data_IF_727983530677
#
_entry.id   IF_727983530677
#
_cell.length_a   1.000
_cell.length_b   1.000
_cell.length_c   1.000
_cell.angle_alpha   90.00
_cell.angle_beta   90.00
_cell.angle_gamma   90.00
#
_symmetry.space_group_name_H-M   'P 1'
#
loop_
_entity.id
_entity.type
_entity.pdbx_description
1 polymer ?
#
# COMPACT_ATOMS: atom_id res chain seq x y z
N UNK A 1 20.84 -13.00 -1.63
CA UNK A 1 19.60 -13.74 -2.17
C UNK A 1 18.00 -13.09 -1.86
N UNK A 2 17.94 -12.42 -3.34
CA UNK A 2 16.72 -11.79 -3.54
C UNK A 2 15.74 -13.00 -3.82
N UNK A 3 14.93 -13.27 -2.80
CA UNK A 3 13.52 -13.66 -3.13
C UNK A 3 12.71 -12.76 -3.78
N UNK A 4 12.50 -12.77 -4.82
CA UNK A 4 11.56 -11.88 -6.24
C UNK A 4 10.38 -12.11 -5.46
N UNK A 5 9.57 -11.23 -4.97
CA UNK A 5 8.28 -11.23 -4.05
C UNK A 5 7.19 -12.03 -5.21
N UNK A 6 6.98 -13.39 -4.65
CA UNK A 6 5.91 -14.06 -5.39
C UNK A 6 4.78 -13.27 -6.50
N UNK A 7 4.04 -12.39 -5.31
CA UNK A 7 3.11 -11.13 -5.24
C UNK A 7 3.54 -9.74 -4.54
N UNK A 8 3.12 -8.85 -5.48
CA UNK A 8 3.44 -7.38 -5.00
C UNK A 8 2.23 -7.13 -4.33
N UNK A 9 2.37 -6.06 -3.14
CA UNK A 9 1.29 -5.89 -2.67
C UNK A 9 1.09 -4.38 -3.10
N UNK A 10 -0.30 -3.79 -3.27
CA UNK A 10 -0.63 -2.64 -3.69
C UNK A 10 -1.90 -1.81 -2.82
N UNK A 11 -2.03 -1.15 -2.50
CA UNK A 11 -2.78 0.09 -1.92
C UNK A 11 -4.29 0.04 -2.19
N UNK A 12 -5.21 -0.92 -1.83
CA UNK A 12 -6.50 -0.87 -2.59
C UNK A 12 -7.38 0.63 -2.44
N UNK A 13 -6.43 1.59 -2.26
CA UNK A 13 -7.03 3.03 -2.19
C UNK A 13 -6.40 3.83 -2.82
N UNK A 14 -5.20 3.73 -3.35
CA UNK A 14 -4.06 4.78 -3.73
C UNK A 14 -4.03 4.20 -4.89
N UNK A 15 -3.71 2.56 -5.12
CA UNK A 15 -3.27 1.98 -6.34
C UNK A 15 -1.54 1.67 -6.32
N UNK A 16 -1.01 2.59 -5.44
CA UNK A 16 0.70 2.44 -4.59
C UNK A 16 1.09 0.34 -4.69
N UNK A 17 2.06 0.48 -5.35
CA UNK A 17 2.91 -0.81 -4.97
C UNK A 17 4.18 -0.72 -3.82
N UNK A 18 4.25 -1.69 -3.01
CA UNK A 18 5.11 -1.81 -1.99
C UNK A 18 6.11 -1.93 -2.22
N UNK A 19 7.30 -1.11 -2.48
CA UNK A 19 8.60 -1.86 -2.90
C UNK A 19 8.77 -2.58 -1.75
N UNK A 20 9.69 -3.77 -1.51
CA UNK A 20 10.18 -4.56 -0.63
C UNK A 20 12.09 -4.00 -0.72
N UNK A 21 12.72 -2.93 -0.52
CA UNK A 21 14.10 -2.87 -0.42
C UNK A 21 15.03 -3.97 0.51
N UNK A 22 15.28 -4.88 0.41
CA UNK A 22 16.05 -5.66 0.54
C UNK A 22 16.73 -5.09 1.92
N UNK A 23 16.97 -5.71 3.21
CA UNK A 23 18.06 -5.24 4.27
C UNK A 23 17.92 -3.57 4.45
N UNK A 24 17.13 -2.65 4.39
CA UNK A 24 17.41 -1.08 5.01
C UNK A 24 16.21 -1.28 5.18
N UNK A 25 15.31 -2.08 6.72
CA UNK A 25 14.39 -2.04 7.42
C UNK A 25 12.91 -0.88 7.66
N UNK A 26 13.65 0.26 7.28
CA UNK A 26 12.48 1.61 7.97
C UNK A 26 11.92 2.46 7.56
N UNK A 27 11.81 2.23 5.89
CA UNK A 27 10.66 2.84 5.58
C UNK A 27 10.14 2.13 4.46
N UNK A 28 8.58 2.21 4.78
CA UNK A 28 8.10 1.17 3.62
C UNK A 28 7.68 2.44 2.64
N UNK A 29 8.19 1.76 1.45
CA UNK A 29 8.17 3.01 0.10
C UNK A 29 6.99 2.37 -0.44
N UNK A 30 6.19 3.27 -0.92
CA UNK A 30 5.04 2.87 -1.95
C UNK A 30 5.27 3.64 -2.85
N UNK A 31 5.19 3.14 -4.17
CA UNK A 31 5.63 4.11 -5.83
C UNK A 31 4.55 3.72 -6.65
N UNK A 32 4.35 4.26 -7.57
CA UNK A 32 3.69 3.99 -8.78
C UNK A 32 3.57 2.98 -9.84
N UNK A 33 2.81 2.52 -10.22
CA UNK A 33 3.18 1.29 -11.49
C UNK A 33 4.25 1.87 -12.47
N UNK A 34 4.49 3.22 -13.03
CA UNK A 34 5.61 3.49 -13.74
C UNK A 34 6.43 3.48 -13.29
N UNK A 35 6.82 4.08 -11.98
CA UNK A 35 8.20 4.21 -11.02
C UNK A 35 8.42 2.41 -10.89
N UNK A 36 7.65 1.37 -10.09
CA UNK A 36 8.29 0.34 -10.42
C UNK A 36 8.50 0.03 -11.63
N UNK A 37 7.45 0.10 -12.83
CA UNK A 37 8.21 -0.66 -14.25
C UNK A 37 9.58 0.28 -14.18
N UNK A 38 9.90 1.25 -14.20
CA UNK A 38 11.18 1.99 -14.75
C UNK A 38 12.48 1.09 -13.28
N UNK A 39 11.84 1.15 -12.55
CA UNK A 39 13.15 0.37 -11.39
C UNK A 39 13.85 -0.79 -11.54
N UNK A 40 12.42 -1.53 -11.64
CA UNK A 40 12.73 -3.06 -11.90
C UNK A 40 12.62 -4.18 -13.29
N UNK A 41 12.14 -2.77 -14.49
CA UNK A 41 12.08 -3.12 -15.60
C UNK A 41 10.97 -4.37 -15.66
N UNK A 42 10.05 -4.65 -14.72
CA UNK A 42 8.53 -5.39 -14.45
C UNK A 42 7.97 -4.55 -15.05
N UNK A 43 6.61 -4.76 -15.85
CA UNK A 43 5.01 -4.49 -15.47
C UNK A 43 4.61 -4.91 -14.53
N UNK A 44 3.83 -3.93 -13.95
CA UNK A 44 3.22 -4.71 -12.80
C UNK A 44 2.04 -5.66 -12.98
N UNK A 45 1.30 -5.48 -13.73
CA UNK A 45 0.42 -6.62 -14.49
C UNK A 45 0.42 -7.55 -15.09
N UNK A 46 1.70 -7.83 -15.06
CA UNK A 46 2.51 -9.13 -15.26
C UNK A 46 2.67 -9.99 -14.14
N UNK A 47 2.63 -9.39 -12.69
CA UNK A 47 2.96 -10.35 -11.74
C UNK A 47 1.43 -10.10 -10.76
N UNK A 48 1.56 -11.19 -10.00
CA UNK A 48 0.11 -11.33 -9.11
C UNK A 48 0.63 -10.38 -7.96
N UNK A 49 -1.39 -9.88 -7.96
CA UNK A 49 -1.21 -8.84 -6.68
C UNK A 49 -1.49 -9.39 -5.62
N UNK A 50 -1.27 -8.47 -4.07
CA UNK A 50 -1.71 -9.00 -3.23
C UNK A 50 -2.41 -7.42 -2.80
N UNK A 51 -3.85 -7.28 -2.31
CA UNK A 51 -4.58 -6.36 -1.39
C UNK A 51 -4.10 -5.28 -0.38
N UNK A 52 -3.87 -4.45 -0.23
CA UNK A 52 -3.62 -4.28 1.37
C UNK A 52 -3.61 -2.68 1.66
N UNK A 53 -3.38 -2.54 2.20
CA UNK A 53 -3.43 -0.40 2.78
C UNK A 53 -1.75 0.07 3.25
N UNK A 54 -1.40 1.02 2.39
CA UNK A 54 -0.70 2.12 2.66
C UNK A 54 -1.16 2.38 4.02
N UNK A 55 0.28 2.88 5.17
CA UNK A 55 -0.35 3.14 6.23
C UNK A 55 -0.76 4.82 6.02
N UNK A 56 -0.28 5.73 5.09
CA UNK A 56 -1.46 6.86 4.80
C UNK A 56 -2.97 6.35 4.28
N UNK A 57 -3.07 5.67 3.85
CA UNK A 57 -4.80 5.29 3.37
C UNK A 57 -5.44 4.79 4.87
N UNK A 58 -4.40 3.72 5.58
CA UNK A 58 -5.13 3.33 6.58
C UNK A 58 -5.23 4.28 7.74
N UNK A 59 -4.09 5.41 8.10
CA UNK A 59 -4.71 5.87 8.99
C UNK A 59 -6.04 7.23 8.67
N UNK A 60 -5.97 7.58 7.24
CA UNK A 60 -7.30 8.45 6.78
C UNK A 60 -8.24 7.01 7.43
N UNK A 61 -8.80 6.18 6.67
CA UNK A 61 -9.68 5.68 6.81
C UNK A 61 -10.22 5.57 8.71
N UNK A 62 -8.73 4.45 9.58
CA UNK A 62 -9.30 4.92 10.60
C UNK A 62 -9.82 6.36 11.42
N UNK A 63 -9.00 7.41 11.02
CA UNK A 63 -9.72 8.84 11.06
C UNK A 63 -10.91 9.07 10.95
N UNK A 64 -11.42 8.37 9.54
CA UNK A 64 -12.61 8.30 8.94
C UNK A 64 -13.91 7.74 10.23
N UNK A 65 -13.65 6.69 10.32
CA UNK A 65 -14.21 5.97 11.36
C UNK A 65 -14.89 6.03 12.97
N UNK A 66 -13.33 7.07 13.39
CA UNK A 66 -13.30 7.76 14.67
C UNK A 66 -15.12 8.35 14.55
N UNK A 67 -14.70 9.38 13.24
CA UNK A 67 -15.40 10.79 13.25
C UNK A 67 -16.93 9.90 13.28
N UNK A 68 -17.21 9.12 12.58
CA UNK A 68 -18.31 8.60 12.07
C UNK A 68 -18.75 7.90 13.37
N UNK A 69 -18.14 7.30 14.26
CA UNK A 69 -18.90 6.33 15.60
C UNK A 69 -18.77 7.69 16.26
N UNK A 70 -18.41 8.86 16.52
CA UNK A 70 -18.43 10.25 17.17
C UNK A 70 -20.05 10.08 17.07
N UNK A 71 -19.87 10.68 15.75
CA UNK A 71 -21.44 11.37 15.03
C UNK A 71 -22.68 10.85 15.14
N UNK A 72 -22.18 9.47 15.15
CA UNK A 72 -23.41 8.23 15.53
C UNK A 72 -23.86 8.90 16.71
N UNK A 73 -22.90 8.70 18.07
CA UNK A 73 -22.54 8.70 19.59
C UNK A 73 -23.68 10.19 20.05
N UNK A 74 -23.01 10.94 19.54
CA UNK A 74 -24.25 12.45 19.36
C UNK A 74 -25.07 13.32 18.90
N UNK A 75 -25.64 11.89 17.45
CA UNK A 75 -26.71 12.12 17.11
C UNK A 75 -27.91 10.74 18.34
N UNK A 76 -27.71 10.29 19.75
CA UNK A 76 -28.53 9.61 20.39
C UNK A 76 -29.07 10.37 21.50
#
# INVERSE_FOLDING_TARGET
>A
MFIAPTMLPVCCVCGLIREETGFRAHHERWVTQRTYRRTHGVNPTDVPLTHTYCLKCFTKAREAMKQYFRDIGTSA
#
